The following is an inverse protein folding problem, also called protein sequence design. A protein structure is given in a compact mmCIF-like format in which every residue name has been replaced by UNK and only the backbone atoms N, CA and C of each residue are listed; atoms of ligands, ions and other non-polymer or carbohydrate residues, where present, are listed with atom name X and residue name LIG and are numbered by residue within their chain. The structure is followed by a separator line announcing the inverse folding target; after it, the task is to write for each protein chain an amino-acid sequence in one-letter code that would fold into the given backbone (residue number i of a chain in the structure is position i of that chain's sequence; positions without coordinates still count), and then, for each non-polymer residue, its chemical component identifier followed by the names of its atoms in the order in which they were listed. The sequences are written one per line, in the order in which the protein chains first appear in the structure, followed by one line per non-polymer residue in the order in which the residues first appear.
data_IF_300475478288
#
_entry.id   IF_300475478288
#
_cell.length_a   1.000
_cell.length_b   1.000
_cell.length_c   1.000
_cell.angle_alpha   90.00
_cell.angle_beta   90.00
_cell.angle_gamma   90.00
#
_symmetry.space_group_name_H-M   'P 1'
#
loop_
_entity.id
_entity.type
_entity.pdbx_description
1 polymer ?
#
# COMPACT_ATOMS: atom_id res chain seq x y z
N UNK A 1 31.66 -16.39 -2.41
CA UNK A 1 32.00 -15.40 -3.24
C UNK A 1 30.78 -15.51 -4.44
N UNK A 2 30.57 -16.43 -5.24
CA UNK A 2 29.63 -16.17 -6.22
C UNK A 2 28.35 -15.86 -5.68
N UNK A 3 27.87 -17.05 -4.50
CA UNK A 3 26.57 -16.35 -3.34
C UNK A 3 26.29 -15.08 -3.48
N UNK A 4 27.31 -14.40 -2.36
CA UNK A 4 27.43 -13.71 -2.12
C UNK A 4 27.35 -12.11 -2.81
N UNK A 5 27.27 -12.34 -4.26
CA UNK A 5 27.63 -11.53 -5.54
C UNK A 5 26.49 -11.34 -5.68
N UNK A 6 25.46 -12.47 -5.74
CA UNK A 6 23.87 -12.78 -6.36
C UNK A 6 23.41 -12.08 -5.12
N UNK A 7 23.45 -12.48 -3.95
CA UNK A 7 22.85 -11.82 -2.70
C UNK A 7 22.67 -10.07 -3.10
N UNK A 8 24.16 -9.58 -2.83
CA UNK A 8 24.42 -8.02 -3.19
C UNK A 8 23.84 -7.81 -4.72
N UNK A 9 23.83 -8.10 -5.56
CA UNK A 9 23.43 -7.89 -6.62
C UNK A 9 21.90 -8.09 -6.65
N UNK A 10 21.09 -8.80 -6.19
CA UNK A 10 19.74 -9.02 -5.63
C UNK A 10 19.00 -7.83 -5.07
N UNK A 11 19.84 -7.87 -3.74
CA UNK A 11 19.51 -6.67 -2.58
C UNK A 11 19.95 -4.90 -3.11
N UNK A 12 20.61 -5.51 -4.29
CA UNK A 12 21.20 -3.99 -5.37
C UNK A 12 20.03 -3.53 -6.19
N UNK A 13 19.60 -4.60 -7.17
CA UNK A 13 18.89 -4.30 -7.73
C UNK A 13 17.24 -4.13 -7.19
N UNK A 14 16.89 -4.60 -6.27
CA UNK A 14 15.71 -4.45 -5.44
C UNK A 14 15.65 -3.19 -4.47
N UNK A 15 17.02 -3.06 -3.93
CA UNK A 15 17.56 -1.53 -3.57
C UNK A 15 16.99 -0.36 -4.60
N UNK A 16 17.50 -0.21 -5.88
CA UNK A 16 17.50 0.35 -6.61
C UNK A 16 16.41 0.64 -7.61
N UNK A 17 15.16 -0.35 -7.18
CA UNK A 17 13.66 -0.71 -7.40
C UNK A 17 12.69 0.71 -6.49
N UNK A 18 13.17 0.25 -5.11
CA UNK A 18 12.83 1.03 -4.18
C UNK A 18 13.10 2.53 -4.26
N UNK A 19 14.28 2.98 -5.02
CA UNK A 19 14.63 3.79 -4.99
C UNK A 19 14.09 4.90 -6.50
N UNK A 20 13.91 4.10 -7.48
CA UNK A 20 13.56 4.36 -8.68
C UNK A 20 12.18 4.61 -8.64
N UNK A 21 11.78 3.23 -8.11
CA UNK A 21 10.14 2.97 -8.70
C UNK A 21 9.31 3.50 -7.76
N UNK A 22 9.66 2.50 -6.19
CA UNK A 22 8.59 2.49 -5.26
C UNK A 22 8.46 3.80 -4.52
N UNK A 23 9.49 4.53 -4.52
CA UNK A 23 10.14 5.89 -3.52
C UNK A 23 10.76 7.26 -4.34
N UNK A 24 10.38 7.50 -5.75
CA UNK A 24 11.20 8.41 -6.41
C UNK A 24 11.04 9.53 -6.20
N UNK A 25 11.10 10.11 -4.91
CA UNK A 25 11.41 11.54 -4.23
C UNK A 25 11.16 10.90 -2.58
N UNK A 26 11.67 9.85 -2.11
CA UNK A 26 11.48 10.27 -0.74
C UNK A 26 12.83 10.79 0.13
N UNK A 27 13.05 11.48 0.58
CA UNK A 27 14.15 11.83 0.94
C UNK A 27 14.15 10.91 1.93
N UNK A 28 15.04 10.33 2.94
CA UNK A 28 15.55 10.11 4.01
C UNK A 28 15.58 10.15 5.22
N UNK A 29 14.59 11.33 5.62
CA UNK A 29 14.37 12.10 6.70
C UNK A 29 12.74 11.14 6.90
N UNK A 30 12.11 10.79 6.19
CA UNK A 30 10.46 10.67 6.26
C UNK A 30 10.65 9.45 6.71
N UNK A 31 9.81 9.30 7.85
CA UNK A 31 9.35 8.25 8.53
C UNK A 31 7.93 7.21 7.59
N UNK A 32 8.81 5.62 7.15
CA UNK A 32 8.56 4.85 6.24
C UNK A 32 7.42 4.20 7.76
N UNK A 33 5.98 3.51 7.27
CA UNK A 33 5.61 2.72 8.56
C UNK A 33 6.06 1.32 7.90
N UNK A 34 6.45 0.70 9.01
CA UNK A 34 6.41 -0.62 8.53
C UNK A 34 5.74 -2.04 9.64
N UNK A 35 5.63 -3.28 8.65
CA UNK A 35 4.86 -4.08 9.88
C UNK A 35 5.14 -4.59 10.92
N UNK A 36 6.91 -4.32 10.80
CA UNK A 36 7.55 -4.83 11.83
C UNK A 36 8.74 -4.22 12.84
N UNK A 37 9.24 -3.87 14.06
CA UNK A 37 10.40 -3.21 14.14
C UNK A 37 11.58 -3.94 14.77
N UNK A 38 12.34 -4.07 13.35
CA UNK A 38 13.19 -5.05 13.46
C UNK A 38 14.20 -4.56 14.69
N UNK A 39 14.89 -2.84 14.75
CA UNK A 39 15.32 -2.50 15.70
C UNK A 39 15.06 -2.75 16.80
N UNK A 40 14.20 -2.92 17.81
CA UNK A 40 13.46 -3.13 18.92
C UNK A 40 13.48 -4.73 18.88
N UNK A 41 13.41 -5.64 18.25
CA UNK A 41 13.73 -7.22 18.71
C UNK A 41 15.20 -7.38 18.63
N UNK A 42 16.23 -6.68 18.09
CA UNK A 42 17.45 -6.88 18.33
C UNK A 42 17.96 -6.04 19.80
N UNK A 43 17.41 -5.24 20.34
CA UNK A 43 17.52 -4.59 21.46
C UNK A 43 16.88 -5.60 22.65
N UNK A 44 16.00 -6.11 22.18
CA UNK A 44 14.97 -7.46 23.20
C UNK A 44 16.10 -8.65 23.19
N UNK A 45 16.44 -9.42 22.07
CA UNK A 45 17.53 -9.84 22.04
C UNK A 45 18.63 -9.99 22.35
N UNK A 46 19.26 -8.81 22.58
CA UNK A 46 20.55 -8.00 23.19
C UNK A 46 20.65 -8.26 24.51
N UNK A 47 19.47 -8.08 24.90
CA UNK A 47 19.00 -8.07 26.68
C UNK A 47 18.81 -9.23 26.94
N UNK A 48 18.02 -10.40 26.66
CA UNK A 48 17.64 -11.61 26.57
C UNK A 48 19.06 -12.63 26.82
N UNK A 49 20.04 -12.24 25.91
CA UNK A 49 20.92 -13.03 25.63
C UNK A 49 22.52 -12.95 26.13
N UNK A 50 22.14 -11.27 27.07
CA UNK A 50 23.46 -10.73 27.16
C UNK A 50 24.50 -10.68 26.52
N UNK A 51 24.51 -10.18 25.11
CA UNK A 51 25.48 -9.91 24.59
C UNK A 51 26.79 -9.58 24.47
N UNK A 52 27.91 -9.98 24.52
CA UNK A 52 28.92 -9.33 24.10
C UNK A 52 29.92 -9.11 23.27
N UNK A 53 29.75 -7.80 22.97
CA UNK A 53 30.14 -7.16 22.21
C UNK A 53 31.62 -7.38 21.89
N UNK A 54 32.34 -8.06 22.71
CA UNK A 54 33.96 -8.30 22.82
C UNK A 54 34.68 -9.96 22.01
N UNK A 55 33.10 -10.79 22.16
CA UNK A 55 33.31 -12.26 21.82
C UNK A 55 33.13 -12.28 20.44
N UNK A 56 33.99 -12.89 19.46
CA UNK A 56 33.47 -13.25 17.89
C UNK A 56 32.26 -13.91 17.61
N UNK A 57 31.34 -13.60 16.79
CA UNK A 57 30.20 -14.44 16.61
C UNK A 57 30.59 -16.22 16.61
N UNK A 58 29.61 -17.06 16.92
CA UNK A 58 30.18 -18.69 16.38
C UNK A 58 28.93 -18.88 15.14
N UNK A 59 28.52 -17.64 14.42
CA UNK A 59 27.85 -18.12 13.37
C UNK A 59 27.91 -18.23 11.62
N UNK A 60 28.21 -19.16 10.93
CA UNK A 60 28.29 -19.11 9.63
C UNK A 60 27.51 -18.17 8.83
N UNK A 61 28.20 -18.00 7.45
CA UNK A 61 27.48 -17.09 6.80
C UNK A 61 27.04 -17.77 5.88
N UNK A 62 26.79 -19.00 5.45
CA UNK A 62 25.63 -19.97 4.81
C UNK A 62 24.51 -19.57 5.35
N UNK A 63 24.59 -20.35 6.75
CA UNK A 63 23.51 -20.02 7.85
C UNK A 63 22.55 -18.93 7.85
N UNK A 64 23.02 -17.67 7.79
CA UNK A 64 21.93 -16.86 7.60
C UNK A 64 21.52 -16.55 6.00
N UNK A 65 22.17 -16.96 5.49
CA UNK A 65 21.35 -16.79 4.13
C UNK A 65 20.38 -17.15 3.87
N UNK A 66 20.24 -18.76 3.92
CA UNK A 66 19.65 -19.80 4.33
C UNK A 66 18.14 -19.59 4.84
N UNK A 67 18.90 -18.66 5.95
CA UNK A 67 17.78 -18.86 7.41
C UNK A 67 16.53 -17.74 6.67
N UNK A 68 17.54 -16.54 5.60
CA UNK A 68 16.70 -15.61 5.37
C UNK A 68 15.75 -15.83 4.17
N UNK A 69 16.22 -17.19 3.45
CA UNK A 69 15.61 -17.09 2.34
C UNK A 69 14.10 -18.15 3.12
N UNK A 70 14.17 -18.92 3.29
CA UNK A 70 13.32 -19.46 4.22
C UNK A 70 12.58 -19.09 4.80
N UNK A 71 13.04 -17.98 5.44
CA UNK A 71 11.62 -16.78 6.48
C UNK A 71 10.99 -16.21 5.09
N UNK A 72 11.60 -15.90 4.30
CA UNK A 72 10.88 -14.83 3.13
C UNK A 72 10.13 -16.13 2.18
N UNK A 73 10.85 -17.51 2.32
CA UNK A 73 9.64 -18.23 1.41
C UNK A 73 8.39 -18.56 2.45
N UNK A 74 8.15 -18.40 3.85
CA UNK A 74 7.36 -18.78 4.59
C UNK A 74 6.52 -17.59 5.19
N UNK A 75 7.00 -16.33 4.96
CA UNK A 75 6.29 -14.95 5.30
C UNK A 75 5.56 -15.46 4.15
N UNK A 76 3.98 -15.63 4.44
CA UNK A 76 2.27 -14.95 3.48
C UNK A 76 2.21 -15.84 2.23
N UNK A 77 2.79 -17.57 2.86
CA UNK A 77 1.74 -18.46 1.54
C UNK A 77 0.64 -18.57 1.61
N UNK A 78 0.03 -17.62 0.75
CA UNK A 78 -1.19 -17.75 0.05
C UNK A 78 -1.84 -19.06 -0.34
N UNK A 79 -2.89 -19.57 0.19
CA UNK A 79 -3.34 -20.70 -0.62
C UNK A 79 -3.71 -21.08 -1.67
N UNK A 80 -3.33 -19.86 -2.49
CA UNK A 80 -3.83 -20.33 -3.71
C UNK A 80 -2.61 -20.13 -4.59
N UNK A 81 -2.70 -21.07 -5.64
CA UNK A 81 -1.47 -21.18 -6.44
C UNK A 81 -0.91 -20.12 -8.07
N UNK A 82 -2.43 -19.80 -8.08
CA UNK A 82 -2.36 -18.86 -9.49
C UNK A 82 -1.44 -17.99 -9.79
N UNK A 83 -0.76 -17.80 -10.93
CA UNK A 83 0.37 -16.60 -11.34
C UNK A 83 0.16 -15.16 -10.82
N UNK A 84 -1.10 -14.64 -11.33
CA UNK A 84 -1.51 -13.31 -10.30
C UNK A 84 -1.49 -13.47 -8.94
N UNK A 85 -1.91 -14.57 -8.05
CA UNK A 85 -1.68 -14.00 -6.86
C UNK A 85 0.08 -14.31 -6.80
N UNK A 86 1.10 -14.73 -7.33
CA UNK A 86 2.13 -15.47 -6.67
C UNK A 86 2.92 -13.84 -7.10
N UNK A 87 2.15 -12.92 -8.02
CA UNK A 87 2.96 -11.54 -8.34
C UNK A 87 2.17 -10.76 -7.33
N UNK A 88 1.25 -10.75 -6.77
CA UNK A 88 0.47 -9.27 -5.83
C UNK A 88 1.59 -10.11 -4.65
N UNK A 89 1.20 -11.10 -4.02
CA UNK A 89 2.03 -11.34 -3.46
C UNK A 89 3.92 -10.60 -3.16
N UNK A 90 4.20 -11.29 -4.15
CA UNK A 90 5.67 -11.07 -4.41
C UNK A 90 6.06 -9.27 -4.05
N UNK A 91 4.84 -8.74 -4.67
CA UNK A 91 4.53 -6.73 -4.87
C UNK A 91 4.65 -6.88 -3.66
N UNK A 92 3.26 -7.31 -2.81
CA UNK A 92 3.02 -6.78 -1.86
C UNK A 92 4.30 -6.71 -0.52
N UNK A 93 4.69 -7.83 -0.27
CA UNK A 93 5.77 -8.08 0.54
C UNK A 93 7.43 -7.33 0.00
N UNK A 94 7.28 -6.13 -1.16
CA UNK A 94 8.55 -6.15 -1.57
C UNK A 94 9.27 -5.07 -0.63
N UNK A 95 8.78 -4.23 0.06
CA UNK A 95 9.38 -3.46 0.44
C UNK A 95 9.42 -4.12 2.05
N UNK A 96 9.02 -5.02 2.27
CA UNK A 96 9.05 -5.58 3.76
C UNK A 96 10.21 -6.58 3.55
N UNK A 97 10.63 -7.69 2.51
CA UNK A 97 11.90 -8.24 2.22
C UNK A 97 12.81 -7.62 1.76
N UNK A 98 13.17 -5.98 1.76
CA UNK A 98 14.39 -5.10 1.35
C UNK A 98 14.16 -4.99 2.89
N UNK A 99 13.60 -4.70 3.52
CA UNK A 99 13.84 -3.96 5.12
C UNK A 99 14.35 -5.10 6.03
N UNK A 100 13.96 -6.66 5.63
CA UNK A 100 14.39 -7.48 6.19
C UNK A 100 16.12 -7.61 5.69
N UNK A 101 16.40 -7.75 4.29
CA UNK A 101 17.49 -8.33 4.16
C UNK A 101 18.46 -7.17 4.40
N UNK A 102 18.31 -5.73 4.38
CA UNK A 102 19.32 -4.48 4.98
C UNK A 102 19.44 -4.84 5.99
N UNK A 103 18.47 -4.95 7.06
CA UNK A 103 18.80 -4.78 8.71
C UNK A 103 19.55 -5.97 8.84
N UNK A 104 18.94 -7.39 8.54
CA UNK A 104 20.01 -8.73 8.74
C UNK A 104 20.99 -8.98 7.31
N UNK A 105 21.66 -7.61 6.80
CA UNK A 105 22.71 -8.02 6.21
C UNK A 105 23.80 -8.85 7.21
N UNK A 106 24.47 -9.50 6.32
CA UNK A 106 25.74 -10.44 6.86
C UNK A 106 26.50 -9.29 8.18
N UNK A 107 27.01 -8.58 7.24
CA UNK A 107 27.72 -7.07 8.15
C UNK A 107 26.98 -6.86 9.38
N UNK A 108 25.90 -6.29 9.26
CA UNK A 108 24.99 -6.18 10.38
C UNK A 108 25.23 -6.93 11.17
N UNK A 109 24.72 -8.49 10.91
CA UNK A 109 24.62 -9.43 12.07
C UNK A 109 26.10 -9.27 12.76
N UNK A 110 26.94 -9.63 11.95
CA UNK A 110 28.11 -9.90 12.43
C UNK A 110 29.11 -9.05 13.27
N UNK A 111 29.04 -7.56 12.69
CA UNK A 111 29.61 -6.40 13.30
C UNK A 111 28.54 -5.39 14.41
N UNK A 112 27.87 -5.38 13.92
CA UNK A 112 26.84 -4.31 14.47
C UNK A 112 26.53 -5.06 16.10
N UNK A 113 25.76 -6.08 15.32
CA UNK A 113 24.65 -6.94 16.99
C UNK A 113 25.35 -8.26 17.47
N UNK A 114 26.53 -8.34 16.90
CA UNK A 114 27.07 -9.86 17.32
C UNK A 114 26.43 -10.96 17.87
N UNK A 115 25.56 -11.37 16.70
CA UNK A 115 24.38 -12.57 16.89
C UNK A 115 24.71 -13.61 17.16
N UNK A 116 24.73 -14.66 17.93
CA UNK A 116 25.01 -16.32 18.11
C UNK A 116 23.97 -16.94 17.31
N UNK A 117 24.37 -18.33 17.41
CA UNK A 117 23.42 -18.95 16.65
C UNK A 117 21.85 -19.09 16.74
N UNK A 118 22.32 -18.94 18.71
CA UNK A 118 20.46 -19.19 18.77
C UNK A 118 19.99 -18.10 19.45
N UNK A 119 20.47 -16.51 19.09
CA UNK A 119 20.11 -15.59 19.42
C UNK A 119 19.53 -15.00 18.02
N UNK A 120 20.28 -15.55 16.92
CA UNK A 120 19.70 -15.33 15.67
C UNK A 120 18.22 -16.35 15.04
N UNK A 121 17.99 -17.59 15.95
CA UNK A 121 16.82 -18.48 15.54
C UNK A 121 15.83 -17.75 16.21
N UNK A 122 15.85 -17.20 17.42
CA UNK A 122 15.19 -16.52 18.19
C UNK A 122 14.61 -15.03 17.69
N UNK A 123 15.91 -14.26 17.17
CA UNK A 123 14.95 -13.21 15.91
C UNK A 123 14.37 -13.88 14.85
N UNK A 124 14.53 -14.82 14.17
CA UNK A 124 14.26 -14.66 12.91
C UNK A 124 12.40 -15.95 13.92
N UNK A 125 12.31 -16.61 14.65
CA UNK A 125 11.13 -16.51 15.36
C UNK A 125 10.36 -15.83 16.05
N UNK A 126 10.58 -14.45 16.08
CA UNK A 126 10.62 -13.56 16.83
C UNK A 126 9.51 -12.53 15.54
N UNK A 127 10.34 -12.39 14.67
CA UNK A 127 9.97 -11.32 13.07
C UNK A 127 9.04 -12.80 12.54
N UNK A 128 8.56 -13.95 12.73
CA UNK A 128 8.06 -14.23 12.16
C UNK A 128 6.35 -14.41 13.02
N UNK A 129 6.41 -14.39 14.41
CA UNK A 129 5.72 -14.42 15.35
C UNK A 129 5.02 -12.97 15.20
N UNK A 130 5.64 -11.62 15.13
CA UNK A 130 4.93 -10.52 14.84
C UNK A 130 4.32 -9.93 13.92
N UNK A 131 4.93 -10.49 12.62
CA UNK A 131 4.66 -10.76 11.07
C UNK A 131 3.27 -11.26 10.98
N UNK A 132 3.24 -12.48 11.49
CA UNK A 132 1.32 -13.24 12.03
C UNK A 132 0.88 -12.53 12.51
N UNK A 133 1.38 -12.10 13.70
CA UNK A 133 0.29 -11.36 14.41
C UNK A 133 -0.19 -9.44 13.59
N UNK A 134 0.76 -9.36 13.02
CA UNK A 134 0.58 -7.85 12.14
C UNK A 134 -0.56 -8.17 10.91
N UNK A 135 -1.09 -9.37 10.73
CA UNK A 135 -2.12 -9.68 9.95
C UNK A 135 -3.35 -9.37 10.04
N UNK A 136 -4.48 -8.93 9.78
CA UNK A 136 -5.73 -8.51 9.85
C UNK A 136 -6.42 -9.39 10.07
N UNK A 137 -7.02 -9.68 11.00
CA UNK A 137 -8.03 -11.07 11.35
C UNK A 137 -9.07 -10.75 10.06
N UNK A 138 -9.69 -12.03 9.39
CA UNK A 138 -10.80 -12.10 8.74
C UNK A 138 -12.22 -11.97 9.65
N UNK A 139 -13.38 -11.30 8.83
CA UNK A 139 -14.55 -10.96 9.67
C UNK A 139 -14.14 -9.45 10.44
N UNK A 140 -13.00 -8.82 11.21
CA UNK A 140 -13.45 -7.43 11.39
C UNK A 140 -14.52 -6.32 10.23
N UNK A 141 -14.71 -5.34 11.38
CA UNK A 141 -15.46 -4.91 10.47
C UNK A 141 -14.63 -3.51 10.30
N UNK A 142 -13.41 -3.15 9.02
CA UNK A 142 -12.46 -2.66 8.47
C UNK A 142 -13.59 -0.94 7.94
N UNK A 143 -14.26 -1.12 7.37
CA UNK A 143 -14.96 -0.05 6.96
C UNK A 143 -15.20 1.20 8.41
N UNK A 144 -16.10 0.32 9.23
CA UNK A 144 -16.71 1.26 10.57
C UNK A 144 -15.43 2.09 11.26
N UNK A 145 -14.07 0.84 11.50
CA UNK A 145 -13.20 1.46 11.85
C UNK A 145 -12.70 2.76 10.96
N UNK A 146 -12.56 2.51 9.41
CA UNK A 146 -12.10 3.20 8.71
C UNK A 146 -12.34 4.86 8.65
N UNK A 147 -14.34 4.33 8.66
CA UNK A 147 -14.71 5.75 8.89
C UNK A 147 -14.47 6.34 10.18
N UNK A 148 -13.89 5.53 11.40
CA UNK A 148 -14.20 6.35 12.19
C UNK A 148 -12.83 7.32 12.52
N UNK A 149 -11.70 7.02 12.21
CA UNK A 149 -10.19 7.02 11.82
C UNK A 149 -10.12 8.26 11.01
N UNK A 150 -11.08 8.24 10.07
CA UNK A 150 -10.92 10.08 9.38
C UNK A 150 -11.60 10.57 10.27
N UNK A 151 -13.04 10.57 10.87
CA UNK A 151 -14.08 11.18 11.55
C UNK A 151 -13.15 12.19 12.60
N UNK A 152 -12.70 11.05 13.29
CA UNK A 152 -11.60 11.79 15.02
C UNK A 152 -10.77 13.12 14.66
N UNK A 153 -9.85 12.70 13.71
CA UNK A 153 -9.23 13.59 13.42
C UNK A 153 -9.59 14.73 12.53
N UNK A 154 -10.55 14.90 11.98
CA UNK A 154 -11.23 15.69 11.31
C UNK A 154 -12.20 16.77 12.74
N UNK A 155 -13.16 15.95 13.62
CA UNK A 155 -13.15 16.99 14.96
C UNK A 155 -12.17 17.45 15.87
N UNK A 156 -11.43 16.59 15.84
CA UNK A 156 -10.23 17.59 16.82
C UNK A 156 -9.24 18.85 15.81
N UNK A 157 -9.63 18.70 14.51
CA UNK A 157 -8.75 19.95 13.94
C UNK A 157 -10.34 21.02 14.06
N UNK A 158 -11.52 20.57 14.25
CA UNK A 158 -12.84 21.53 14.43
C UNK A 158 -12.45 22.53 15.69
N UNK A 159 -11.43 21.83 16.59
CA UNK A 159 -11.55 22.45 18.24
C UNK A 159 -10.21 23.52 18.09
N UNK A 160 -9.56 22.34 17.51
CA UNK A 160 -7.95 23.18 17.18
C UNK A 160 -7.79 24.54 15.88
N UNK A 161 -9.13 24.76 15.50
CA UNK A 161 -8.63 25.84 14.24
C UNK A 161 -8.73 27.15 15.25
N UNK A 162 -9.07 27.79 16.28
CA UNK A 162 -8.57 29.14 16.88
C UNK A 162 -7.44 29.31 16.71
N UNK A 163 -6.40 28.64 17.23
CA UNK A 163 -4.93 29.07 17.67
C UNK A 163 -4.13 28.58 15.85
N UNK A 164 -4.88 27.70 15.11
CA UNK A 164 -3.68 27.47 14.16
C UNK A 164 -4.14 27.78 12.89
N UNK A 165 -3.74 28.50 12.63
CA UNK A 165 -3.74 29.60 10.94
C UNK A 165 -4.79 29.55 10.86
N UNK A 166 -5.31 30.84 10.06
CA UNK A 166 -6.52 31.11 10.03
C UNK A 166 -6.91 30.60 7.67
N UNK A 167 -5.83 29.58 7.31
CA UNK A 167 -5.63 29.42 6.31
C UNK A 167 -5.77 27.92 5.45
N UNK A 168 -5.22 27.02 7.00
CA UNK A 168 -5.12 25.85 6.33
C UNK A 168 -5.94 24.89 7.13
N UNK A 169 -6.31 24.90 7.93
CA UNK A 169 -7.45 23.95 8.68
C UNK A 169 -9.10 24.56 8.20
N UNK A 170 -9.10 25.53 8.02
CA UNK A 170 -10.76 25.99 6.93
C UNK A 170 -10.91 25.72 5.57
N UNK A 171 -9.44 25.71 5.17
CA UNK A 171 -9.47 24.82 3.94
C UNK A 171 -9.76 23.39 3.62
N UNK A 172 -8.92 22.79 4.32
CA UNK A 172 -9.24 21.51 4.55
C UNK A 172 -10.93 20.78 4.43
N UNK A 173 -11.50 21.64 5.94
CA UNK A 173 -12.98 21.47 6.00
C UNK A 173 -13.59 21.22 4.36
N UNK A 174 -13.41 22.65 4.01
CA UNK A 174 -14.86 23.10 3.22
C UNK A 174 -14.19 21.83 1.75
N UNK A 175 -12.85 21.74 1.53
CA UNK A 175 -12.75 20.38 0.63
C UNK A 175 -13.25 19.12 0.97
N UNK A 176 -13.17 19.03 2.13
CA UNK A 176 -14.04 17.41 2.96
C UNK A 176 -15.46 17.85 2.63
N UNK A 177 -15.99 18.82 2.90
CA UNK A 177 -17.29 19.35 3.26
C UNK A 177 -17.86 19.52 1.27
N UNK A 178 -17.30 19.80 0.44
CA UNK A 178 -17.18 20.44 -1.06
C UNK A 178 -17.45 18.70 -1.16
N UNK A 179 -16.20 17.92 -1.11
CA UNK A 179 -16.23 16.96 -1.68
C UNK A 179 -17.07 15.84 -1.34
N UNK A 180 -17.58 15.40 -0.20
CA UNK A 180 -18.43 14.50 0.56
C UNK A 180 -20.06 15.14 0.02
N UNK A 181 -20.40 16.41 -0.25
CA UNK A 181 -21.55 16.70 -0.64
C UNK A 181 -21.28 17.40 -2.05
N UNK A 182 -21.30 16.36 -2.92
CA UNK A 182 -21.38 16.88 -4.22
C UNK A 182 -22.69 16.60 -5.03
N UNK A 183 -23.68 17.76 -5.24
CA UNK A 183 -24.68 17.61 -6.03
C UNK A 183 -24.71 17.95 -7.82
N UNK A 184 -25.76 17.85 -8.01
CA UNK A 184 -25.45 17.83 -9.36
C UNK A 184 -25.26 19.44 -9.51
N UNK A 185 -25.43 20.24 -9.39
CA UNK A 185 -25.30 21.73 -9.71
C UNK A 185 -23.83 21.79 -9.21
N UNK A 186 -23.38 20.89 -8.42
CA UNK A 186 -21.30 21.09 -8.29
C UNK A 186 -20.99 20.47 -9.54
N UNK A 187 -21.66 19.54 -10.27
CA UNK A 187 -20.79 18.80 -11.20
C UNK A 187 -20.74 19.60 -12.57
N UNK A 188 -22.44 19.82 -13.00
CA UNK A 188 -22.98 20.69 -13.92
C UNK A 188 -22.10 21.49 -14.14
N UNK A 189 -21.59 22.35 -15.18
CA UNK A 189 -20.87 23.33 -15.61
C UNK A 189 -22.18 24.53 -15.68
N UNK A 190 -23.29 23.55 -16.84
CA UNK A 190 -24.31 24.33 -17.53
C UNK A 190 -25.56 23.13 -17.55
N UNK A 191 -26.61 23.90 -17.47
CA UNK A 191 -27.93 22.84 -18.07
C UNK A 191 -28.49 23.55 -19.30
N UNK A 192 -28.93 23.32 -20.30
CA UNK A 192 -29.92 23.63 -21.40
C UNK A 192 -30.67 22.52 -22.03
N UNK A 193 -31.95 23.01 -22.29
CA UNK A 193 -33.29 22.44 -22.56
C UNK A 193 -33.19 22.42 -23.90
N UNK A 194 -32.70 21.75 -24.48
CA UNK A 194 -32.95 21.81 -26.45
C UNK A 194 -34.46 21.00 -26.20
N UNK A 195 -35.29 21.76 -27.41
CA UNK A 195 -36.26 20.77 -28.02
C UNK A 195 -36.15 20.32 -29.50
N UNK A 196 -35.82 19.33 -29.35
CA UNK A 196 -35.35 17.79 -29.87
C UNK A 196 -36.70 17.03 -30.72
N UNK A 197 -37.42 17.73 -32.09
CA UNK A 197 -38.63 16.45 -32.33
C UNK A 197 -38.34 15.02 -32.80
N UNK A 198 -36.93 14.68 -33.23
CA UNK A 198 -36.18 13.46 -34.04
C UNK A 198 -35.39 13.23 -32.54
N UNK A 199 -35.45 12.03 -32.53
CA UNK A 199 -34.94 11.47 -31.15
C UNK A 199 -33.67 10.77 -31.38
N UNK A 200 -34.11 10.36 -33.10
CA UNK A 200 -32.74 9.70 -33.89
C UNK A 200 -31.94 10.42 -34.45
N UNK A 201 -31.43 11.89 -34.05
CA UNK A 201 -30.62 12.83 -34.30
C UNK A 201 -30.30 13.68 -33.65
N UNK A 202 -29.57 14.66 -33.24
CA UNK A 202 -29.19 15.71 -32.57
C UNK A 202 -29.18 17.02 -33.18
N UNK A 203 -30.16 18.01 -32.64
CA UNK A 203 -29.37 19.71 -33.16
C UNK A 203 -27.87 20.26 -32.81
N UNK A 204 -27.66 19.66 -31.69
CA UNK A 204 -26.49 19.79 -31.14
C UNK A 204 -25.38 19.12 -32.15
N UNK A 205 -24.48 19.97 -32.38
CA UNK A 205 -23.16 19.23 -33.54
C UNK A 205 -22.22 18.46 -33.09
N UNK A 206 -22.12 18.82 -31.51
CA UNK A 206 -20.84 17.95 -30.31
C UNK A 206 -21.61 16.75 -29.96
N UNK A 207 -22.82 16.66 -30.15
CA UNK A 207 -23.45 15.43 -29.40
C UNK A 207 -23.63 14.18 -30.44
N UNK A 208 -23.92 14.86 -32.12
CA UNK A 208 -24.32 13.64 -33.46
C UNK A 208 -23.47 12.73 -33.29
N UNK A 209 -22.26 12.56 -32.59
CA UNK A 209 -21.44 10.99 -33.07
C UNK A 209 -21.73 10.59 -31.83
N UNK A 210 -22.39 11.08 -31.05
CA UNK A 210 -22.84 10.19 -30.12
C UNK A 210 -24.24 9.25 -29.73
N UNK A 211 -25.07 9.95 -29.86
CA UNK A 211 -25.88 10.09 -30.18
C UNK A 211 -26.31 8.70 -31.86
N UNK A 212 -25.60 8.96 -32.95
CA UNK A 212 -25.15 7.91 -33.95
C UNK A 212 -24.54 6.72 -33.15
N UNK A 213 -23.79 6.73 -32.26
CA UNK A 213 -23.15 5.80 -32.05
C UNK A 213 -24.26 5.08 -30.95
N UNK A 214 -24.95 5.63 -30.32
CA UNK A 214 -25.99 4.66 -29.46
C UNK A 214 -26.90 4.16 -30.63
N UNK A 215 -27.61 4.76 -31.62
CA UNK A 215 -28.63 3.71 -32.39
C UNK A 215 -27.85 3.29 -33.21
N UNK A 216 -26.99 2.87 -33.28
CA UNK A 216 -26.15 2.00 -34.24
C UNK A 216 -25.82 0.71 -34.19
N UNK A 217 -26.12 0.31 -32.59
CA UNK A 217 -26.22 -1.11 -31.99
C UNK A 217 -27.88 -1.00 -31.91
N UNK A 218 -28.54 -2.28 -32.98
CA UNK A 218 -29.74 -2.33 -32.57
C UNK A 218 -30.32 -3.34 -31.52
N UNK A 219 -30.64 -2.09 -30.37
CA UNK A 219 -31.28 -3.09 -29.09
C UNK A 219 -33.03 -3.13 -29.28
N UNK A 220 -33.51 -4.33 -29.54
CA UNK A 220 -34.70 -4.56 -29.55
C UNK A 220 -35.91 -3.97 -28.78
N UNK A 221 -35.57 -3.59 -27.39
CA UNK A 221 -36.38 -3.14 -26.69
C UNK A 221 -36.81 -1.31 -27.21
N UNK A 222 -35.42 -0.74 -27.25
CA UNK A 222 -35.18 0.26 -27.86
C UNK A 222 -36.39 1.14 -29.44
N UNK A 223 -36.16 -0.24 -29.91
CA UNK A 223 -37.00 0.28 -31.54
C UNK A 223 -38.59 0.16 -30.86
N UNK A 224 -39.12 -0.73 -29.99
CA UNK A 224 -40.57 -0.91 -29.52
C UNK A 224 -41.17 0.09 -29.04
N UNK A 225 -40.08 1.39 -28.24
CA UNK A 225 -40.67 2.28 -27.46
C UNK A 225 -40.70 3.93 -28.24
N UNK A 226 -39.79 3.91 -29.32
CA UNK A 226 -39.87 4.82 -29.78
C UNK A 226 -41.19 5.44 -30.50
N UNK A 227 -42.47 4.92 -31.11
CA UNK A 227 -43.68 5.30 -30.91
C UNK A 227 -44.10 5.98 -29.98
N UNK A 228 -43.81 5.48 -28.58
CA UNK A 228 -44.48 6.14 -27.10
C UNK A 228 -43.62 7.89 -27.16
N UNK A 229 -43.06 7.53 -27.42
CA UNK A 229 -41.48 9.05 -26.78
C UNK A 229 -41.89 10.38 -27.87
N UNK A 230 -43.39 10.39 -28.99
CA UNK A 230 -43.40 11.11 -30.00
C UNK A 230 -44.85 11.90 -29.29
N UNK A 231 -44.97 13.13 -29.41
CA UNK A 231 -46.89 13.11 -29.17
C UNK A 231 -47.49 13.20 -29.70
#
# INVERSE_FOLDING_TARGET
MQQESFFHAMAGREGSLLQEFVFPRADGLTPHYLLVNLHRIIQDTTQIFHINKWKPSDLELSYIVEAIQQLNNHLGSIIEDDLLTKEVQANSSLTFRIHLCTTLAMHHVLKQFYLSREASDWVLGEIEAKFNQSLVNTGEMYSTLAAQLIGEPAMQMTLNTFHYAETQGLLGRNIQQELAYTSLHTVTAAVEIWYDLDPSSAIIEEDAVFVESFFAIPDEEMESKLHLQLP
#
